data_IF_253578069943
#
_entry.id   IF_253578069943
#
_cell.length_a   1.000
_cell.length_b   1.000
_cell.length_c   1.000
_cell.angle_alpha   90.00
_cell.angle_beta   90.00
_cell.angle_gamma   90.00
#
_symmetry.space_group_name_H-M   'P 1'
#
loop_
_entity.id
_entity.type
_entity.pdbx_description
1 polymer ?
#
# COMPACT_ATOMS: atom_id res chain seq x y z
N UNK A 1 -57.31 6.00 1.57
CA UNK A 1 -56.85 4.93 1.31
C UNK A 1 -55.68 4.66 1.00
N UNK A 2 -55.00 3.81 1.90
CA UNK A 2 -53.22 3.37 1.53
C UNK A 2 -53.29 2.54 0.35
N UNK A 3 -52.63 2.55 -1.01
CA UNK A 3 -52.35 1.51 -1.41
C UNK A 3 -50.71 1.21 -1.04
N UNK A 4 -50.74 0.40 -0.21
CA UNK A 4 -49.06 -0.02 0.11
C UNK A 4 -49.26 -1.26 -0.99
N UNK A 5 -49.25 -1.22 -2.41
CA UNK A 5 -48.64 -1.92 -3.30
C UNK A 5 -47.12 -2.70 -2.87
N UNK A 6 -47.46 -4.12 -2.23
CA UNK A 6 -46.16 -4.68 -1.89
C UNK A 6 -45.82 -5.68 -2.98
N UNK A 7 -44.63 -4.94 -3.28
CA UNK A 7 -43.88 -5.59 -4.79
C UNK A 7 -43.50 -6.91 -4.10
N UNK A 8 -43.40 -8.15 -4.83
CA UNK A 8 -42.77 -9.13 -4.51
C UNK A 8 -41.18 -9.39 -4.08
N UNK A 9 -41.10 -9.45 -2.58
CA UNK A 9 -39.20 -9.58 -2.39
C UNK A 9 -38.88 -11.21 -3.24
N UNK A 10 -38.11 -10.59 -4.24
CA UNK A 10 -37.59 -11.89 -4.96
C UNK A 10 -36.46 -12.07 -3.92
N UNK A 11 -36.30 -13.42 -4.27
CA UNK A 11 -35.64 -14.31 -3.18
C UNK A 11 -34.22 -13.31 -2.83
N UNK A 12 -33.26 -13.40 -1.96
CA UNK A 12 -32.52 -12.90 -1.65
C UNK A 12 -31.52 -13.27 -2.80
N UNK A 13 -30.73 -12.86 -3.14
CA UNK A 13 -29.68 -13.31 -4.29
C UNK A 13 -27.98 -13.61 -3.28
N UNK A 14 -27.94 -14.89 -3.27
CA UNK A 14 -26.55 -15.16 -2.55
C UNK A 14 -25.60 -14.27 -2.51
N UNK A 15 -25.54 -14.01 -4.23
CA UNK A 15 -24.19 -13.00 -4.36
C UNK A 15 -24.82 -11.36 -4.74
N UNK A 16 -24.86 -10.42 -3.95
CA UNK A 16 -24.95 -9.22 -4.28
C UNK A 16 -24.07 -8.43 -5.12
N UNK A 17 -24.31 -7.58 -6.13
CA UNK A 17 -23.43 -6.43 -6.76
C UNK A 17 -22.48 -6.04 -6.07
N UNK A 18 -22.46 -5.96 -5.16
CA UNK A 18 -21.44 -5.07 -4.38
C UNK A 18 -20.37 -5.87 -3.70
N UNK A 19 -19.91 -7.20 -3.63
CA UNK A 19 -19.44 -8.18 -4.36
C UNK A 19 -18.46 -8.10 -5.46
N UNK A 20 -19.10 -8.28 -6.11
CA UNK A 20 -18.43 -8.32 -7.39
C UNK A 20 -17.44 -6.98 -7.35
N UNK A 21 -18.02 -5.41 -7.33
CA UNK A 21 -17.28 -4.85 -7.41
C UNK A 21 -15.95 -5.07 -6.70
N UNK A 22 -16.60 -5.29 -5.31
CA UNK A 22 -15.37 -5.50 -4.27
C UNK A 22 -14.33 -6.85 -4.58
N UNK A 23 -14.59 -7.39 -5.22
CA UNK A 23 -13.77 -9.01 -6.07
C UNK A 23 -12.67 -7.94 -6.82
N UNK A 24 -13.65 -7.20 -7.79
CA UNK A 24 -12.55 -6.43 -9.01
C UNK A 24 -11.76 -5.86 -8.56
N UNK A 25 -12.04 -4.69 -7.17
CA UNK A 25 -11.41 -3.60 -6.84
C UNK A 25 -9.91 -4.47 -5.93
N UNK A 26 -10.00 -5.83 -5.19
CA UNK A 26 -9.21 -6.61 -4.62
C UNK A 26 -8.37 -7.23 -5.54
N UNK A 27 -8.65 -7.79 -6.94
CA UNK A 27 -7.99 -7.93 -7.72
C UNK A 27 -6.83 -6.78 -8.67
N UNK A 28 -7.50 -6.04 -8.60
CA UNK A 28 -6.94 -4.94 -9.32
C UNK A 28 -5.87 -4.37 -8.17
N UNK A 29 -5.97 -4.60 -6.77
CA UNK A 29 -4.79 -4.13 -5.20
C UNK A 29 -3.66 -5.20 -5.42
N UNK A 30 -4.13 -6.39 -5.65
CA UNK A 30 -3.51 -7.53 -5.61
C UNK A 30 -2.60 -7.50 -6.91
N UNK A 31 -3.08 -7.28 -8.49
CA UNK A 31 -2.24 -7.00 -9.28
C UNK A 31 -1.13 -5.91 -9.11
N UNK A 32 -1.32 -4.74 -8.76
CA UNK A 32 -0.65 -3.48 -8.62
C UNK A 32 0.19 -4.00 -7.26
N UNK A 33 0.36 -4.77 -6.28
CA UNK A 33 0.90 -5.19 -5.21
C UNK A 33 1.93 -6.23 -6.04
N UNK A 34 1.70 -7.10 -7.21
CA UNK A 34 2.22 -7.81 -7.74
C UNK A 34 3.32 -7.33 -8.27
N UNK A 35 3.01 -6.17 -9.72
CA UNK A 35 3.79 -5.25 -10.46
C UNK A 35 5.00 -4.64 -9.59
N UNK A 36 4.30 -4.26 -8.13
CA UNK A 36 5.60 -3.64 -7.41
C UNK A 36 6.39 -4.70 -7.12
N UNK A 37 6.13 -5.90 -6.00
CA UNK A 37 7.38 -6.65 -5.55
C UNK A 37 7.92 -7.48 -6.73
N UNK A 38 7.37 -7.72 -7.66
CA UNK A 38 8.03 -8.32 -9.27
C UNK A 38 9.37 -7.46 -9.55
N UNK A 39 9.04 -6.26 -9.88
CA UNK A 39 10.52 -5.46 -10.27
C UNK A 39 11.52 -5.58 -9.06
N UNK A 40 11.42 -5.73 -7.64
CA UNK A 40 11.89 -5.75 -6.50
C UNK A 40 12.53 -7.61 -6.69
N UNK A 41 12.53 -8.67 -7.10
CA UNK A 41 12.76 -9.85 -7.31
C UNK A 41 13.74 -9.47 -9.13
N UNK A 42 13.17 -8.87 -10.03
CA UNK A 42 13.49 -8.82 -10.79
C UNK A 42 14.79 -7.80 -10.92
N UNK A 43 15.28 -7.14 -10.14
CA UNK A 43 16.38 -6.19 -10.18
C UNK A 43 17.55 -6.33 -10.13
N UNK A 44 18.41 -7.65 -9.67
CA UNK A 44 19.79 -8.42 -9.94
C UNK A 44 20.05 -9.13 -11.25
N UNK A 45 18.64 -9.09 -11.94
CA UNK A 45 18.75 -10.02 -13.20
C UNK A 45 18.66 -8.12 -14.47
N UNK A 46 17.75 -7.79 -14.22
CA UNK A 46 17.94 -6.21 -14.19
C UNK A 46 19.35 -5.75 -14.86
N UNK A 47 19.44 -5.46 -13.84
CA UNK A 47 21.32 -4.61 -13.32
C UNK A 47 21.86 -5.92 -14.34
N UNK A 48 22.51 -7.13 -13.77
CA UNK A 48 23.25 -7.83 -14.89
C UNK A 48 22.87 -7.61 -16.20
N UNK A 49 21.76 -7.55 -16.92
CA UNK A 49 21.40 -7.52 -18.30
C UNK A 49 21.91 -6.32 -18.56
N UNK A 50 21.49 -5.31 -18.32
CA UNK A 50 21.58 -4.02 -18.64
C UNK A 50 23.06 -2.64 -17.99
N UNK A 51 24.25 -3.83 -17.12
CA UNK A 51 25.06 -3.04 -16.46
C UNK A 51 24.60 -2.34 -15.53
N UNK A 52 23.84 -2.28 -15.28
CA UNK A 52 23.53 -1.11 -13.94
C UNK A 52 24.10 -1.29 -12.27
N UNK A 53 24.49 -0.61 -11.97
CA UNK A 53 24.98 -0.28 -10.26
C UNK A 53 23.58 -0.44 -10.01
N UNK A 54 23.96 -0.32 -8.16
CA UNK A 54 22.89 -0.69 -7.26
C UNK A 54 22.09 0.73 -7.08
N UNK A 55 22.58 2.36 -7.50
CA UNK A 55 22.06 2.92 -7.63
C UNK A 55 21.24 3.48 -8.49
N UNK A 56 21.57 2.96 -9.46
CA UNK A 56 20.75 3.00 -10.91
C UNK A 56 19.59 1.71 -11.03
N UNK A 57 19.73 0.49 -10.18
CA UNK A 57 18.27 0.12 -9.94
C UNK A 57 17.79 0.68 -8.85
N UNK A 58 18.30 1.36 -8.55
CA UNK A 58 17.39 2.19 -6.82
C UNK A 58 16.78 2.95 -7.94
N UNK A 59 17.34 3.77 -8.81
CA UNK A 59 16.37 4.64 -9.30
C UNK A 59 15.27 4.40 -10.58
N UNK A 60 15.37 3.46 -11.01
CA UNK A 60 14.28 2.50 -11.27
C UNK A 60 12.92 2.66 -10.23
N UNK A 61 12.76 1.79 -9.01
CA UNK A 61 12.37 2.10 -8.12
C UNK A 61 11.73 3.46 -7.91
N UNK A 62 12.81 4.37 -7.65
CA UNK A 62 12.40 5.86 -7.13
C UNK A 62 11.51 6.50 -8.59
N UNK A 63 11.50 6.16 -9.64
CA UNK A 63 10.53 6.77 -10.96
C UNK A 63 9.48 6.61 -10.67
N UNK A 64 8.45 5.26 -10.40
CA UNK A 64 7.82 4.28 -9.92
C UNK A 64 7.10 5.23 -9.19
N UNK A 65 7.65 5.95 -7.50
CA UNK A 65 7.18 6.46 -6.45
C UNK A 65 6.83 7.87 -6.77
N UNK A 66 7.90 8.56 -7.56
CA UNK A 66 7.31 9.58 -8.21
C UNK A 66 6.20 9.88 -8.95
N UNK A 67 5.99 9.38 -10.14
CA UNK A 67 5.25 8.81 -10.94
C UNK A 67 3.79 9.09 -9.50
N UNK A 68 3.62 8.06 -8.90
CA UNK A 68 3.00 7.73 -8.13
C UNK A 68 2.43 8.79 -7.24
N UNK A 69 3.39 8.96 -6.31
CA UNK A 69 3.08 10.59 -5.66
C UNK A 69 2.27 11.51 -6.22
N UNK A 70 2.90 11.92 -7.53
CA UNK A 70 2.12 12.84 -8.61
C UNK A 70 0.99 12.94 -8.94
N UNK A 71 0.78 11.49 -8.81
CA UNK A 71 -0.66 11.31 -9.62
C UNK A 71 -1.71 11.21 -8.39
N UNK A 72 -1.43 10.86 -7.10
CA UNK A 72 -2.04 10.27 -6.11
C UNK A 72 -3.36 11.57 -5.61
N UNK A 73 -2.92 12.49 -5.33
CA UNK A 73 -4.10 13.58 -5.26
C UNK A 73 -4.58 14.15 -6.95
N UNK A 74 -4.15 14.12 -7.64
CA UNK A 74 -4.68 14.70 -8.99
C UNK A 74 -5.72 13.27 -9.63
N UNK A 75 -5.36 12.04 -9.38
CA UNK A 75 -5.72 10.84 -9.73
C UNK A 75 -7.48 10.79 -8.75
N UNK A 76 -7.33 11.28 -7.51
CA UNK A 76 -8.58 11.58 -6.69
C UNK A 76 -9.45 12.47 -7.35
N UNK A 77 -8.91 14.16 -7.63
CA UNK A 77 -10.00 14.50 -8.43
C UNK A 77 -10.71 14.55 -9.44
N UNK A 78 -9.19 13.49 -10.51
CA UNK A 78 -10.50 13.39 -11.18
C UNK A 78 -11.28 12.28 -11.13
N UNK A 79 -11.04 11.42 -10.30
CA UNK A 79 -12.28 10.45 -10.02
C UNK A 79 -13.65 10.95 -9.37
N UNK A 80 -13.30 12.42 -8.72
CA UNK A 80 -14.67 13.01 -8.39
C UNK A 80 -15.23 13.75 -9.42
N UNK A 81 -14.47 14.12 -10.76
CA UNK A 81 -15.09 14.57 -11.66
C UNK A 81 -15.32 13.83 -12.93
N UNK A 82 -14.90 13.04 -13.26
CA UNK A 82 -15.04 12.39 -14.51
C UNK A 82 -15.68 10.88 -13.90
N UNK A 83 -15.49 10.39 -12.55
CA UNK A 83 -16.54 9.17 -12.58
C UNK A 83 -15.01 7.83 -11.44
N UNK A 84 -15.51 7.18 -10.76
CA UNK A 84 -14.53 6.19 -9.82
C UNK A 84 -14.78 4.96 -11.04
N UNK A 85 -15.36 4.76 -12.21
CA UNK A 85 -15.30 3.00 -12.92
C UNK A 85 -14.45 3.93 -13.36
N UNK A 86 -14.36 5.24 -14.45
CA UNK A 86 -13.47 5.70 -15.70
C UNK A 86 -12.35 5.57 -15.24
N UNK A 87 -11.63 6.24 -13.80
CA UNK A 87 -10.68 6.58 -13.53
C UNK A 87 -10.19 5.09 -13.04
N UNK A 88 -10.23 4.40 -12.67
CA UNK A 88 -9.85 3.09 -12.42
C UNK A 88 -9.59 2.24 -13.72
N UNK A 89 -10.70 2.22 -14.48
CA UNK A 89 -10.62 1.16 -15.64
C UNK A 89 -9.39 2.08 -16.78
N UNK A 90 -9.28 3.18 -16.79
CA UNK A 90 -8.32 3.83 -17.71
C UNK A 90 -7.08 3.72 -16.82
N UNK A 91 -7.03 3.96 -15.55
CA UNK A 91 -5.65 3.74 -14.73
C UNK A 91 -4.80 1.92 -14.77
N UNK A 92 -6.15 1.03 -14.53
CA UNK A 92 -5.67 0.07 -14.54
C UNK A 92 -4.99 -0.50 -16.26
N UNK A 93 -6.05 -0.24 -16.77
CA UNK A 93 -5.05 -0.50 -18.37
C UNK A 93 -4.01 0.35 -19.00
N UNK A 94 -3.76 1.60 -18.51
CA UNK A 94 -2.60 2.09 -18.47
C UNK A 94 -1.49 1.69 -17.21
N UNK A 95 -1.46 1.17 -16.83
CA UNK A 95 -0.11 0.75 -15.83
C UNK A 95 -0.25 -0.37 -16.08
N UNK A 96 -1.33 -1.50 -17.07
CA UNK A 96 -0.62 -2.95 -17.22
C UNK A 96 -0.26 -2.61 -18.83
N UNK A 97 -0.48 -1.36 -19.16
CA UNK A 97 0.31 -1.57 -20.72
C UNK A 97 1.76 -0.92 -20.56
N UNK A 98 2.17 -0.42 -19.33
CA UNK A 98 3.47 0.04 -19.14
C UNK A 98 4.21 -1.17 -18.24
N UNK A 99 3.59 -1.55 -17.46
CA UNK A 99 3.78 -3.41 -16.74
C UNK A 99 4.96 -3.99 -18.15
N UNK A 100 4.01 -4.07 -19.07
CA UNK A 100 4.38 -5.32 -20.15
C UNK A 100 5.08 -4.06 -21.04
N UNK A 101 5.21 -2.99 -21.43
CA UNK A 101 6.22 -2.34 -21.37
C UNK A 101 7.61 -1.95 -20.64
N UNK A 102 7.69 -2.43 -19.55
CA UNK A 102 8.80 -2.55 -18.72
C UNK A 102 9.62 -4.09 -19.19
N UNK A 103 8.85 -4.77 -19.46
CA UNK A 103 9.46 -5.84 -20.14
C UNK A 103 10.30 -6.03 -21.79
N UNK A 104 9.93 -5.04 -22.27
CA UNK A 104 10.41 -4.54 -23.56
C UNK A 104 11.43 -3.64 -23.86
N UNK A 105 11.93 -3.11 -22.62
CA UNK A 105 12.86 -2.05 -22.18
C UNK A 105 14.54 -2.33 -22.08
N UNK A 106 15.34 -1.76 -23.22
CA UNK A 106 16.73 -2.24 -22.53
C UNK A 106 17.74 -1.47 -22.71
N UNK A 107 17.41 -0.47 -21.88
CA UNK A 107 18.20 1.06 -21.55
C UNK A 107 17.33 1.37 -20.22
N UNK A 108 18.47 1.86 -19.80
CA UNK A 108 17.84 2.60 -18.36
C UNK A 108 17.01 4.09 -18.37
N UNK A 109 17.25 5.14 -18.93
CA UNK A 109 16.50 5.91 -19.61
C UNK A 109 15.23 5.58 -19.68
N UNK A 110 14.79 5.10 -21.21
CA UNK A 110 13.54 4.45 -20.91
C UNK A 110 13.00 3.48 -20.34
N UNK A 111 13.60 2.86 -19.28
CA UNK A 111 13.12 1.85 -18.00
C UNK A 111 12.46 3.06 -16.99
N UNK A 112 13.33 3.94 -16.66
CA UNK A 112 12.94 5.33 -15.83
C UNK A 112 11.94 5.77 -16.25
N UNK A 113 11.62 6.46 -17.76
CA UNK A 113 10.79 6.93 -18.60
C UNK A 113 9.49 5.84 -18.00
N UNK A 114 9.38 4.98 -18.46
CA UNK A 114 8.08 3.46 -18.41
C UNK A 114 7.75 3.32 -16.83
N UNK A 115 9.08 3.56 -16.29
CA UNK A 115 8.48 3.32 -14.46
C UNK A 115 7.63 5.01 -13.59
N UNK A 116 8.26 5.97 -14.38
CA UNK A 116 7.01 6.90 -13.82
C UNK A 116 6.04 6.80 -14.41
N UNK A 117 5.90 6.42 -15.84
CA UNK A 117 4.49 6.20 -16.52
C UNK A 117 3.49 5.70 -15.39
N UNK A 118 4.20 4.67 -15.86
CA UNK A 118 3.25 2.62 -14.51
C UNK A 118 2.81 3.77 -13.80
N UNK A 119 3.54 4.19 -12.87
CA UNK A 119 3.70 4.97 -11.25
C UNK A 119 2.34 5.89 -11.84
N UNK A 120 2.14 6.67 -12.44
CA UNK A 120 0.66 7.62 -13.00
C UNK A 120 -0.46 6.80 -12.83
N UNK A 121 -0.40 5.64 -14.01
CA UNK A 121 -1.89 4.82 -13.45
C UNK A 121 -2.06 4.50 -12.31
N UNK A 122 -0.87 3.87 -11.85
CA UNK A 122 -1.07 3.29 -9.82
C UNK A 122 -1.97 4.47 -9.47
N UNK A 123 -0.92 5.74 -9.59
CA UNK A 123 -1.65 6.59 -8.28
C UNK A 123 -2.58 7.18 -8.67
N UNK A 124 -3.58 7.02 -9.60
CA UNK A 124 -5.29 7.40 -9.93
C UNK A 124 -5.86 6.29 -9.13
N UNK A 125 -5.73 5.30 -8.93
CA UNK A 125 -6.41 4.00 -8.34
C UNK A 125 -6.68 4.29 -7.07
N UNK A 126 -6.14 4.16 -6.22
CA UNK A 126 -6.23 3.92 -4.64
C UNK A 126 -7.12 4.97 -4.67
N UNK A 127 -7.79 6.19 -4.65
CA UNK A 127 -8.41 7.26 -4.31
C UNK A 127 -10.16 7.01 -4.82
N UNK A 128 -10.04 6.78 -6.39
CA UNK A 128 -10.78 6.33 -7.20
C UNK A 128 -11.49 4.69 -5.89
N UNK A 129 -11.11 3.98 -6.05
CA UNK A 129 -11.33 2.73 -5.40
C UNK A 129 -11.56 2.78 -3.91
N UNK A 130 -11.12 3.61 -3.15
CA UNK A 130 -11.97 3.73 -1.69
C UNK A 130 -13.37 4.61 -1.44
N UNK A 131 -13.33 5.41 -2.53
CA UNK A 131 -14.85 5.86 -3.14
C UNK A 131 -15.47 5.05 -3.97
N UNK A 132 -15.19 3.96 -4.67
CA UNK A 132 -16.15 3.14 -5.19
C UNK A 132 -17.03 2.15 -3.89
N UNK A 133 -15.79 1.70 -2.95
CA UNK A 133 -16.39 0.76 -2.28
C UNK A 133 -17.12 1.50 -0.98
N UNK A 134 -16.70 2.90 -0.28
CA UNK A 134 -17.81 3.48 0.10
C UNK A 134 -19.30 3.68 -0.37
N UNK A 135 -19.08 4.02 -1.68
CA UNK A 135 -20.64 3.82 -2.76
C UNK A 135 -21.33 2.68 -2.86
N UNK A 136 -20.86 1.71 -3.01
CA UNK A 136 -21.68 0.19 -2.60
C UNK A 136 -21.40 -0.18 -1.59
N UNK A 137 -21.36 0.22 -0.43
CA UNK A 137 -21.24 -0.72 1.15
C UNK A 137 -21.79 0.23 1.79
N UNK A 138 -22.84 -0.10 2.60
CA UNK A 138 -23.45 0.57 4.26
C UNK A 138 -22.45 0.48 5.29
N UNK A 139 -22.56 1.86 6.26
CA UNK A 139 -21.68 1.65 6.77
C UNK A 139 -21.50 1.13 7.71
N UNK A 140 -22.28 -0.08 8.02
CA UNK A 140 -22.05 -1.31 9.34
C UNK A 140 -21.35 -2.45 8.16
N UNK A 141 -20.94 -2.14 6.72
CA UNK A 141 -20.61 -3.29 6.71
C UNK A 141 -19.44 -3.01 5.62
N UNK A 142 -18.90 -1.40 5.70
CA UNK A 142 -17.56 -1.08 5.22
C UNK A 142 -16.52 -1.32 6.17
N UNK A 143 -16.40 -2.01 7.04
CA UNK A 143 -15.31 -2.49 7.99
C UNK A 143 -14.70 -3.70 7.51
N UNK A 144 -15.38 -4.99 7.08
CA UNK A 144 -15.89 -6.02 6.53
C UNK A 144 -14.80 -5.85 5.19
N UNK A 145 -15.57 -4.81 4.17
CA UNK A 145 -15.73 -4.63 2.62
C UNK A 145 -13.34 -4.05 3.04
N UNK A 146 -13.34 -3.24 3.77
CA UNK A 146 -12.15 -2.40 3.73
C UNK A 146 -10.85 -3.70 4.21
N UNK A 147 -11.38 -4.47 5.41
CA UNK A 147 -10.80 -5.94 5.91
C UNK A 147 -10.26 -6.38 4.96
N UNK A 148 -11.30 -6.93 4.26
CA UNK A 148 -11.19 -7.89 2.97
C UNK A 148 -10.14 -6.93 1.76
N UNK A 149 -10.56 -6.18 1.63
CA UNK A 149 -9.17 -5.10 0.58
C UNK A 149 -7.96 -5.13 0.97
N UNK A 150 -7.91 -4.58 2.74
CA UNK A 150 -6.66 -4.72 3.10
C UNK A 150 -5.67 -5.90 3.36
N UNK A 151 -6.22 -7.07 3.04
CA UNK A 151 -5.63 -8.58 2.86
C UNK A 151 -4.38 -8.44 1.78
N UNK A 152 -4.53 -7.29 0.30
CA UNK A 152 -3.84 -7.60 -0.45
C UNK A 152 -2.61 -7.31 -0.39
N UNK A 153 -2.22 -5.96 1.20
CA UNK A 153 -0.95 -5.67 1.75
C UNK A 153 0.08 -6.67 2.08
N UNK A 154 -0.67 -8.16 2.43
CA UNK A 154 -0.20 -9.13 2.62
C UNK A 154 0.63 -10.20 1.85
N UNK A 155 -1.09 -10.96 1.14
CA UNK A 155 -0.95 -11.32 0.12
C UNK A 155 -0.41 -10.97 -1.03
N UNK A 156 -0.54 -9.93 -1.74
CA UNK A 156 0.77 -9.65 -2.62
C UNK A 156 1.58 -9.70 -2.85
N UNK A 157 2.47 -9.28 -1.93
CA UNK A 157 4.22 -9.43 -2.03
C UNK A 157 4.45 -10.62 -1.33
N UNK A 158 3.61 -11.50 -1.00
CA UNK A 158 4.04 -12.89 -0.41
C UNK A 158 3.84 -13.36 -1.81
N UNK A 159 2.95 -13.43 -2.45
CA UNK A 159 2.56 -14.01 -3.87
C UNK A 159 3.55 -13.64 -4.91
N UNK A 160 3.95 -12.05 -5.26
CA UNK A 160 4.35 -11.24 -6.32
C UNK A 160 5.80 -12.20 -5.91
N UNK A 161 6.58 -12.65 -5.25
CA UNK A 161 8.24 -13.43 -4.81
C UNK A 161 7.98 -14.96 -5.60
N UNK A 162 6.75 -15.20 -5.59
CA UNK A 162 6.50 -16.61 -5.84
C UNK A 162 6.76 -16.77 -7.44
N UNK A 163 5.50 -15.77 -7.90
CA UNK A 163 5.21 -15.82 -9.22
C UNK A 163 6.73 -15.03 -9.83
N UNK A 164 6.93 -13.90 -9.59
CA UNK A 164 8.29 -13.78 -9.72
C UNK A 164 9.22 -14.80 -10.65
N UNK A 165 9.98 -15.29 -9.32
CA UNK A 165 11.28 -16.22 -8.96
C UNK A 165 10.09 -17.52 -10.55
N UNK A 166 9.56 -17.89 -10.48
CA UNK A 166 8.67 -19.08 -11.22
C UNK A 166 8.91 -18.72 -12.76
N UNK A 167 8.51 -17.28 -13.29
CA UNK A 167 8.57 -16.75 -14.40
C UNK A 167 9.68 -16.75 -14.82
N UNK A 168 10.66 -16.20 -14.11
CA UNK A 168 12.06 -15.76 -14.33
C UNK A 168 12.92 -16.66 -14.60
N UNK A 169 12.75 -17.59 -13.31
CA UNK A 169 13.42 -18.76 -13.63
C UNK A 169 12.96 -19.72 -15.08
N UNK A 170 11.77 -19.45 -15.51
CA UNK A 170 11.52 -20.56 -16.82
C UNK A 170 11.57 -19.65 -18.41
N UNK A 171 11.47 -18.28 -18.59
CA UNK A 171 11.65 -17.92 -19.33
C UNK A 171 12.08 -16.29 -19.08
N UNK A 172 12.95 -15.94 -17.97
CA UNK A 172 13.61 -14.55 -17.89
C UNK A 172 12.82 -13.46 -17.30
N UNK A 173 13.56 -12.59 -16.97
CA UNK A 173 12.93 -11.50 -16.69
C UNK A 173 11.89 -10.50 -16.91
N UNK A 174 12.11 -10.50 -18.34
CA UNK A 174 11.04 -9.63 -19.69
C UNK A 174 10.32 -10.60 -19.15
N UNK A 175 9.81 -11.86 -19.10
CA UNK A 175 8.51 -12.15 -19.96
C UNK A 175 7.52 -11.97 -18.31
N UNK A 176 8.42 -11.88 -17.07
CA UNK A 176 7.30 -11.64 -16.04
C UNK A 176 6.64 -10.67 -16.05
N UNK A 177 6.87 -9.28 -16.88
CA UNK A 177 5.96 -8.03 -16.86
C UNK A 177 5.34 -8.10 -18.21
N UNK A 178 5.54 -8.39 -19.32
CA UNK A 178 5.13 -9.07 -20.27
C UNK A 178 3.55 -10.41 -19.86
N UNK A 179 3.69 -10.69 -19.13
CA UNK A 179 3.01 -11.77 -18.35
C UNK A 179 1.97 -11.31 -17.39
N UNK A 180 2.65 -10.25 -16.41
CA UNK A 180 1.23 -9.67 -15.20
C UNK A 180 0.72 -8.23 -16.30
N UNK A 181 1.34 -7.88 -17.22
CA UNK A 181 -0.08 -6.72 -17.77
C UNK A 181 -1.02 -7.18 -18.59
N UNK A 182 -0.62 -8.75 -19.01
CA UNK A 182 -2.48 -9.23 -19.73
C UNK A 182 -3.22 -9.12 -18.69
N UNK A 183 -3.24 -9.63 -17.49
CA UNK A 183 -4.29 -10.08 -16.82
C UNK A 183 -5.04 -8.23 -15.94
N UNK A 184 -4.17 -7.58 -16.09
CA UNK A 184 -4.80 -6.22 -15.89
C UNK A 184 -5.56 -5.65 -16.56
N UNK A 185 -5.26 -5.89 -18.04
CA UNK A 185 -6.79 -5.10 -18.95
C UNK A 185 -7.84 -6.24 -18.49
N UNK A 186 -7.56 -7.44 -18.08
CA UNK A 186 -9.08 -8.27 -18.43
C UNK A 186 -9.74 -7.51 -16.80
N UNK A 187 -9.00 -7.09 -15.96
CA UNK A 187 -8.98 -6.28 -14.57
C UNK A 187 -9.91 -4.69 -14.79
N UNK A 188 -9.35 -4.09 -16.17
CA UNK A 188 -9.82 -2.47 -16.46
C UNK A 188 -11.17 -2.75 -17.16
N UNK A 189 -11.25 -3.91 -18.23
CA UNK A 189 -12.34 -4.48 -18.75
C UNK A 189 -13.86 -5.05 -17.71
N UNK A 190 -13.74 -6.05 -16.77
CA UNK A 190 -14.48 -6.15 -15.85
C UNK A 190 -14.90 -5.02 -14.90
N UNK A 191 -14.41 -3.86 -14.42
CA UNK A 191 -14.40 -3.00 -13.69
C UNK A 191 -14.95 -2.08 -14.67
N UNK A 192 -14.77 -1.95 -16.00
CA UNK A 192 -15.44 -0.85 -17.07
C UNK A 192 -17.13 -2.03 -17.17
N UNK A 193 -16.57 -2.99 -17.62
CA UNK A 193 -18.23 -3.56 -17.85
C UNK A 193 -19.23 -3.82 -16.51
N UNK A 194 -19.01 -3.96 -15.34
CA UNK A 194 -19.26 -4.76 -14.46
C UNK A 194 -19.20 -4.00 -12.98
N UNK A 195 -18.98 -2.55 -13.18
CA UNK A 195 -19.16 -1.08 -11.90
C UNK A 195 -20.14 -0.30 -12.25
N UNK A 196 -20.57 0.51 -11.94
CA UNK A 196 -21.08 1.58 -12.34
C UNK A 196 -20.69 3.13 -10.97
N UNK A 197 -20.92 4.17 -11.44
CA UNK A 197 -20.50 5.33 -10.64
C UNK A 197 -21.51 5.34 -9.54
N UNK A 198 -22.78 5.02 -10.02
CA UNK A 198 -23.87 5.24 -9.36
C UNK A 198 -24.69 4.02 -8.67
N UNK A 199 -24.95 3.59 -7.98
CA UNK A 199 -25.30 2.08 -7.32
C UNK A 199 -26.98 2.27 -8.41
N UNK A 200 -27.60 3.16 -8.42
CA UNK A 200 -28.77 3.46 -9.14
C UNK A 200 -29.01 2.93 -10.49
N UNK A 201 -27.55 3.13 -11.35
CA UNK A 201 -27.49 2.72 -12.53
C UNK A 201 -27.11 1.32 -12.80
N UNK A 202 -26.97 0.33 -11.89
CA UNK A 202 -26.14 -0.80 -11.59
C UNK A 202 -27.56 -1.96 -12.12
N UNK A 203 -27.42 -2.45 -12.97
CA UNK A 203 -28.26 -3.45 -13.37
C UNK A 203 -28.71 -4.70 -12.59
N UNK A 204 -28.00 -4.96 -11.66
CA UNK A 204 -27.57 -6.47 -10.40
C UNK A 204 -28.06 -5.70 -9.32
N UNK A 205 -28.44 -4.45 -9.21
CA UNK A 205 -28.80 -3.79 -7.71
C UNK A 205 -30.14 -3.80 -7.96
N UNK A 206 -30.58 -4.17 -6.76
CA UNK A 206 -32.33 -4.35 -6.11
C UNK A 206 -32.50 -2.75 -5.36
N UNK A 207 -33.88 -2.59 -5.55
CA UNK A 207 -34.48 -1.49 -4.31
C UNK A 207 -34.02 -1.55 -3.28
N UNK A 208 -34.31 -2.99 -2.49
CA UNK A 208 -34.01 -3.25 -1.09
C UNK A 208 -32.13 -2.68 -0.81
N UNK A 209 -31.41 -2.98 -2.25
CA UNK A 209 -29.86 -2.65 -1.95
C UNK A 209 -29.81 -0.97 -1.79
N UNK A 210 -30.49 -0.20 -2.86
CA UNK A 210 -30.72 1.10 -2.55
C UNK A 210 -31.46 1.08 -1.30
N UNK A 211 -32.96 1.05 -0.53
CA UNK A 211 -32.96 1.48 0.05
C UNK A 211 -32.26 1.43 1.57
N UNK A 212 -31.07 -0.12 1.37
CA UNK A 212 -29.44 -0.46 2.59
C UNK A 212 -29.05 0.89 2.57
N UNK A 213 -28.42 1.56 1.14
CA UNK A 213 -27.88 2.32 0.96
C UNK A 213 -28.08 3.58 1.62
N UNK A 214 -29.40 4.35 1.49
CA UNK A 214 -30.02 5.65 1.72
C UNK A 214 -30.29 5.86 3.03
N UNK A 215 -30.47 4.62 3.97
CA UNK A 215 -31.08 4.55 5.25
C UNK A 215 -29.69 5.09 5.93
N UNK A 216 -28.02 4.89 5.21
CA UNK A 216 -26.91 4.76 5.79
C UNK A 216 -26.82 6.47 5.76
N UNK A 217 -27.18 6.94 4.96
CA UNK A 217 -27.14 8.13 4.79
C UNK A 217 -27.68 9.35 5.28
N UNK A 218 -28.71 8.81 6.13
CA UNK A 218 -29.19 9.53 7.12
C UNK A 218 -28.50 9.86 8.65
N UNK A 219 -27.95 8.86 8.53
CA UNK A 219 -27.10 8.24 10.13
C UNK A 219 -25.70 8.79 10.16
N UNK A 220 -25.12 9.18 8.89
CA UNK A 220 -23.79 9.04 8.17
C UNK A 220 -23.51 10.47 7.97
N UNK A 221 -24.02 11.42 8.13
CA UNK A 221 -24.03 12.99 8.49
C UNK A 221 -22.34 13.62 8.36
N UNK A 222 -21.57 12.91 7.84
CA UNK A 222 -20.46 14.01 8.53
C UNK A 222 -20.22 15.08 7.39
N UNK A 223 -20.26 15.98 8.63
CA UNK A 223 -20.44 17.17 7.99
C UNK A 223 -19.63 17.55 7.39
N UNK A 224 -19.83 18.31 6.43
CA UNK A 224 -18.21 18.96 5.32
C UNK A 224 -17.69 19.52 6.81
N UNK A 225 -16.03 19.56 6.87
CA UNK A 225 -15.81 20.53 7.57
C UNK A 225 -15.53 21.39 6.83
N UNK A 226 -15.87 22.83 7.49
CA UNK A 226 -15.77 24.18 7.24
C UNK A 226 -14.17 24.34 7.24
N UNK A 227 -13.19 23.63 7.81
CA UNK A 227 -11.53 23.36 8.09
C UNK A 227 -11.42 23.61 6.72
N UNK A 228 -10.90 24.76 6.36
CA UNK A 228 -9.93 25.02 5.26
C UNK A 228 -8.76 24.27 4.87
N UNK A 229 -8.14 23.57 4.01
CA UNK A 229 -7.48 22.45 3.54
C UNK A 229 -5.78 23.26 4.50
N UNK A 230 -5.78 24.78 3.94
CA UNK A 230 -4.63 25.52 4.02
C UNK A 230 -4.58 25.34 5.97
N UNK A 231 -5.54 25.21 6.47
CA UNK A 231 -5.41 25.08 8.67
C UNK A 231 -5.27 23.93 8.48
N UNK A 232 -5.40 23.01 8.15
CA UNK A 232 -5.58 21.63 8.17
C UNK A 232 -3.87 21.40 8.26
N UNK A 233 -3.31 21.93 6.95
CA UNK A 233 -1.75 22.06 6.86
C UNK A 233 -0.67 22.48 7.72
N UNK A 234 -0.81 23.73 8.92
CA UNK A 234 -0.94 24.48 9.94
C UNK A 234 -0.63 23.94 11.11
N UNK A 235 -1.31 22.50 11.32
CA UNK A 235 -1.04 21.87 12.14
C UNK A 235 -0.01 21.13 12.69
N UNK A 236 1.03 21.06 13.73
CA UNK A 236 2.15 20.65 14.06
C UNK A 236 1.96 18.87 13.88
N UNK A 237 0.88 18.72 14.80
CA UNK A 237 0.76 17.25 14.50
C UNK A 237 0.88 16.28 13.11
N UNK A 238 0.16 16.97 12.49
CA UNK A 238 0.39 16.32 11.29
C UNK A 238 1.53 16.22 10.48
N UNK A 239 2.09 17.08 10.56
CA UNK A 239 4.03 16.96 10.22
C UNK A 239 4.41 16.16 11.13
N UNK A 240 4.32 16.05 12.50
CA UNK A 240 4.71 14.97 13.13
C UNK A 240 4.30 13.40 12.83
N UNK A 241 2.99 13.42 12.46
CA UNK A 241 2.69 11.94 11.96
C UNK A 241 3.10 11.72 10.52
N UNK A 242 3.28 12.30 9.98
CA UNK A 242 4.05 12.40 8.34
C UNK A 242 4.90 12.23 8.08
N UNK A 243 5.93 12.88 9.51
CA UNK A 243 7.38 12.86 9.64
C UNK A 243 8.04 10.87 10.02
N UNK A 244 6.76 10.69 10.98
CA UNK A 244 7.36 9.24 11.82
C UNK A 244 7.02 8.33 10.51
N UNK A 245 5.93 8.61 10.08
CA UNK A 245 4.88 7.47 8.93
C UNK A 245 6.26 7.48 7.32
N UNK A 246 6.89 8.89 7.31
CA UNK A 246 7.87 9.15 6.25
C UNK A 246 9.28 8.32 6.59
N UNK A 247 9.58 8.21 8.04
CA UNK A 247 10.93 7.66 8.41
C UNK A 247 10.46 5.99 8.65
N UNK A 248 9.43 5.69 8.78
CA UNK A 248 8.88 4.26 9.35
C UNK A 248 8.78 3.64 7.67
N UNK A 249 8.47 4.89 6.50
CA UNK A 249 8.08 3.68 5.18
C UNK A 249 9.31 3.73 4.27
N UNK A 250 10.90 4.69 4.81
CA UNK A 250 12.07 4.40 4.70
C UNK A 250 12.54 3.21 4.93
N UNK A 251 12.23 2.42 5.89
CA UNK A 251 12.50 0.92 6.27
C UNK A 251 11.85 0.05 5.67
N UNK A 252 10.28 0.21 5.95
CA UNK A 252 9.35 -0.51 4.95
C UNK A 252 9.71 -1.03 3.48
N UNK A 253 9.84 0.25 2.69
CA UNK A 253 9.93 0.45 1.30
C UNK A 253 11.33 -0.57 1.07
N UNK A 254 12.16 0.35 2.01
CA UNK A 254 13.59 -0.62 1.42
C UNK A 254 13.76 -2.07 1.95
N UNK A 255 13.10 -2.82 2.74
CA UNK A 255 13.04 -3.80 3.25
C UNK A 255 12.59 -4.58 1.91
N UNK A 256 11.47 -4.06 2.01
CA UNK A 256 10.25 -4.56 0.80
C UNK A 256 11.12 -4.70 -0.82
N UNK A 257 11.71 -3.72 -1.04
CA UNK A 257 12.37 -3.53 -2.23
C UNK A 257 13.80 -4.45 -2.22
N UNK A 258 14.70 -4.46 -1.46
CA UNK A 258 15.75 -4.81 -1.54
C UNK A 258 16.44 -6.41 -0.65
N UNK A 259 15.03 -6.70 0.41
CA UNK A 259 15.27 -8.18 0.66
C UNK A 259 15.32 -9.44 -0.36
N UNK A 260 14.73 -9.51 -1.42
CA UNK A 260 14.62 -10.77 -2.61
C UNK A 260 16.50 -10.21 -3.24
N UNK A 261 16.83 -9.21 -4.01
CA UNK A 261 18.43 -8.87 -3.96
C UNK A 261 19.02 -9.59 -2.68
N UNK A 262 19.24 -9.22 -1.29
CA UNK A 262 20.21 -9.65 -0.44
C UNK A 262 19.61 -10.88 -0.56
N UNK A 263 18.88 -11.78 -0.75
CA UNK A 263 18.82 -12.82 -0.33
C UNK A 263 19.54 -14.29 -1.40
N UNK A 264 19.41 -13.35 -2.82
CA UNK A 264 20.36 -13.78 -4.17
C UNK A 264 21.62 -13.56 -4.03
N UNK A 265 22.22 -12.10 -4.00
CA UNK A 265 23.36 -11.42 -3.83
C UNK A 265 24.00 -12.30 -2.65
N UNK A 266 24.27 -12.16 -1.25
CA UNK A 266 24.13 -12.12 -0.28
C UNK A 266 24.44 -13.25 0.60
N UNK A 267 23.17 -13.91 0.92
CA UNK A 267 22.85 -14.98 1.06
C UNK A 267 22.77 -16.21 -0.16
N UNK A 268 23.14 -15.95 -1.48
CA UNK A 268 23.66 -17.16 -2.25
C UNK A 268 22.38 -17.78 -2.62
N UNK A 269 20.99 -17.56 -2.13
CA UNK A 269 20.09 -18.36 -2.72
C UNK A 269 19.89 -18.52 -3.81
N UNK A 270 19.32 -19.81 -4.47
CA UNK A 270 18.55 -20.10 -5.78
C UNK A 270 17.17 -18.71 -5.82
N UNK A 271 17.63 -18.88 -6.97
CA UNK A 271 16.01 -18.20 -7.06
C UNK A 271 14.69 -19.05 -6.89
N UNK A 272 14.39 -19.99 -7.00
CA UNK A 272 13.00 -20.75 -6.55
C UNK A 272 13.67 -20.64 -4.75
N UNK A 273 14.59 -21.07 -4.41
CA UNK A 273 14.83 -20.78 -2.83
C UNK A 273 14.55 -19.57 -2.13
N UNK A 274 14.68 -18.24 -3.11
CA UNK A 274 14.33 -17.02 -2.67
C UNK A 274 12.76 -16.80 -2.86
N UNK A 275 11.91 -16.87 -4.39
CA UNK A 275 11.35 -17.08 -4.03
C UNK A 275 10.13 -17.61 -3.02
N UNK A 276 10.64 -18.68 -2.22
CA UNK A 276 10.19 -19.09 -0.81
C UNK A 276 10.05 -18.08 -0.03
N UNK A 277 11.64 -18.01 0.58
CA UNK A 277 12.06 -17.33 1.71
C UNK A 277 11.80 -16.10 1.61
N UNK A 278 11.49 -15.71 0.61
CA UNK A 278 10.98 -13.75 0.76
C UNK A 278 10.21 -13.42 0.51
N UNK A 279 9.03 -14.72 0.74
CA UNK A 279 7.54 -14.40 0.58
C UNK A 279 6.65 -14.31 2.11
N UNK A 280 7.90 -15.84 3.02
CA UNK A 280 7.77 -15.78 4.72
C UNK A 280 7.69 -14.40 5.43
N UNK A 281 8.23 -13.67 5.37
CA UNK A 281 8.63 -12.25 6.40
C UNK A 281 7.35 -12.00 6.00
N UNK A 282 6.45 -11.37 4.77
CA UNK A 282 5.15 -11.35 4.83
C UNK A 282 4.15 -11.80 5.06
N UNK A 283 4.15 -13.15 5.37
CA UNK A 283 3.45 -13.97 5.91
C UNK A 283 3.38 -13.71 7.62
N UNK A 284 4.85 -13.81 8.24
CA UNK A 284 4.63 -13.61 9.21
C UNK A 284 3.60 -11.86 9.39
N UNK A 285 4.22 -10.78 8.88
CA UNK A 285 3.57 -9.34 8.43
C UNK A 285 2.01 -9.70 8.78
N UNK A 286 1.40 -10.51 7.83
CA UNK A 286 -0.19 -10.73 8.25
C UNK A 286 -0.26 -11.25 9.56
N UNK A 287 0.47 -11.84 10.16
CA UNK A 287 0.35 -12.18 11.63
C UNK A 287 0.51 -10.77 12.46
N UNK A 288 1.36 -10.31 12.28
CA UNK A 288 1.78 -8.54 13.07
C UNK A 288 0.83 -7.71 12.71
N UNK A 289 0.16 -7.22 11.71
CA UNK A 289 -0.94 -6.50 11.53
C UNK A 289 -1.91 -7.00 11.98
N UNK A 290 -2.34 -8.03 11.65
CA UNK A 290 -3.81 -8.75 13.05
C UNK A 290 -3.63 -8.52 14.64
N UNK A 291 -2.70 -9.01 15.29
CA UNK A 291 -2.26 -8.84 16.14
C UNK A 291 -2.05 -7.14 16.65
N UNK A 292 -1.79 -6.67 15.87
CA UNK A 292 -1.64 -5.71 16.00
C UNK A 292 -2.93 -4.15 16.24
N UNK A 293 -3.99 -4.76 15.14
CA UNK A 293 -5.08 -4.32 15.33
C UNK A 293 -5.77 -4.38 16.16
N UNK A 294 -5.41 -5.78 16.61
CA UNK A 294 -6.25 -6.46 17.87
C UNK A 294 -5.87 -5.50 18.96
N UNK A 295 -4.44 -5.86 19.39
CA UNK A 295 -3.62 -4.92 20.31
C UNK A 295 -4.17 -3.14 20.22
N UNK A 296 -4.45 -2.57 19.29
CA UNK A 296 -4.75 -1.25 19.16
C UNK A 296 -6.20 -1.41 19.31
N UNK A 297 -6.81 -1.94 19.06
CA UNK A 297 -8.56 -1.70 20.00
C UNK A 297 -8.35 -1.98 21.04
N UNK A 298 -7.94 -3.03 22.21
CA UNK A 298 -8.36 -3.46 23.42
C UNK A 298 -7.23 -2.29 24.56
N UNK A 299 -5.94 -2.27 23.65
CA UNK A 299 -4.73 -1.00 24.34
C UNK A 299 -4.52 0.29 23.91
N UNK A 300 -5.18 0.70 23.57
CA UNK A 300 -5.72 2.32 23.15
C UNK A 300 -4.84 3.29 24.05
N UNK A 301 -4.77 3.62 25.07
CA UNK A 301 -3.69 4.15 26.09
C UNK A 301 -2.32 4.22 26.08
N UNK A 302 -1.76 2.66 25.12
CA UNK A 302 -0.44 2.12 25.44
C UNK A 302 -0.21 1.84 23.64
N UNK A 303 -0.92 2.56 22.84
CA UNK A 303 -0.50 2.53 21.51
C UNK A 303 0.56 2.72 20.99
N UNK A 304 1.02 4.04 21.49
CA UNK A 304 1.97 4.80 21.61
C UNK A 304 3.65 4.02 22.44
N UNK A 305 3.49 3.65 23.50
CA UNK A 305 4.42 2.88 24.05
C UNK A 305 4.87 1.16 23.12
N UNK A 306 3.49 1.09 22.60
CA UNK A 306 3.35 -0.54 21.56
C UNK A 306 4.08 -0.39 20.56
N UNK A 307 3.90 0.98 20.05
CA UNK A 307 4.73 1.16 18.45
C UNK A 307 5.84 1.30 18.98
N UNK A 308 6.36 2.64 19.62
CA UNK A 308 7.91 2.33 20.26
C UNK A 308 8.73 0.80 20.42
N UNK A 309 7.91 0.04 21.38
CA UNK A 309 8.64 -1.32 21.67
C UNK A 309 8.74 -2.25 20.39
N UNK A 310 7.52 -2.25 19.26
CA UNK A 310 7.90 -2.82 18.58
C UNK A 310 8.23 -2.49 17.59
N UNK A 311 8.99 -1.23 17.32
CA UNK A 311 9.65 -0.63 16.03
C UNK A 311 11.41 -1.16 16.92
N UNK A 312 11.43 -0.83 17.73
CA UNK A 312 12.95 -1.13 18.79
C UNK A 312 13.05 -2.82 18.22
N UNK A 313 12.28 -3.42 18.66
CA UNK A 313 12.50 -5.02 18.87
C UNK A 313 13.09 -5.05 16.93
N UNK A 314 11.61 -4.62 16.54
CA UNK A 314 11.93 -4.90 14.88
C UNK A 314 13.44 -4.66 14.33
N UNK A 315 13.65 -3.06 14.71
CA UNK A 315 15.08 -3.09 14.36
C UNK A 315 16.18 -3.92 15.05
N UNK A 316 16.06 -4.41 16.18
CA UNK A 316 17.10 -5.29 16.30
C UNK A 316 17.13 -6.82 15.87
N UNK A 317 15.93 -7.31 15.73
CA UNK A 317 16.00 -8.58 15.09
C UNK A 317 16.93 -7.94 13.48
N UNK A 318 16.33 -7.01 12.64
CA UNK A 318 16.64 -6.70 11.78
C UNK A 318 18.47 -6.51 11.89
N UNK A 319 18.57 -5.89 12.81
CA UNK A 319 20.31 -6.10 12.92
C UNK A 319 20.86 -7.29 13.37
N UNK A 320 20.39 -8.21 13.78
CA UNK A 320 20.19 -9.54 13.61
C UNK A 320 20.55 -10.32 12.37
N UNK A 321 19.49 -10.07 11.43
CA UNK A 321 19.62 -10.70 9.89
C UNK A 321 21.36 -10.88 9.65
N UNK A 322 21.64 -9.27 9.21
CA UNK A 322 23.18 -9.13 8.80
C UNK A 322 24.19 -9.74 9.20
N UNK A 323 24.33 -9.22 10.60
CA UNK A 323 25.24 -10.04 11.71
C UNK A 323 25.30 -11.41 11.79
N UNK A 324 24.51 -12.76 11.64
CA UNK A 324 24.01 -13.53 11.69
C UNK A 324 25.03 -14.31 10.20
N UNK A 325 25.66 -15.55 10.39
CA UNK A 325 26.10 -16.29 9.69
C UNK A 325 25.84 -17.24 8.37
N UNK A 326 24.28 -18.05 9.25
CA UNK A 326 23.58 -19.07 8.73
C UNK A 326 22.87 -18.23 8.15
N UNK A 327 22.21 -18.38 7.07
CA UNK A 327 21.23 -17.66 5.69
C UNK A 327 19.81 -18.26 6.18
N UNK A 328 19.38 -19.52 6.89
CA UNK A 328 18.31 -19.91 7.07
C UNK A 328 17.61 -19.09 8.37
N UNK A 329 18.77 -18.54 9.29
CA UNK A 329 18.27 -18.13 10.31
C UNK A 329 18.10 -16.55 9.95
N UNK A 330 19.09 -15.80 9.77
CA UNK A 330 18.87 -15.11 8.77
C UNK A 330 17.35 -14.44 8.14
N UNK A 331 16.63 -15.66 7.45
CA UNK A 331 15.17 -15.56 7.06
C UNK A 331 13.98 -15.28 8.34
N UNK A 332 14.87 -16.70 9.40
CA UNK A 332 13.75 -16.37 10.46
C UNK A 332 13.81 -14.59 11.39
N UNK A 333 14.83 -14.34 11.48
CA UNK A 333 15.19 -12.86 11.81
C UNK A 333 14.36 -12.13 11.56
N UNK A 334 14.31 -11.88 9.81
CA UNK A 334 13.84 -11.31 8.53
C UNK A 334 12.22 -11.75 9.51
N UNK A 335 11.64 -12.38 9.67
CA UNK A 335 9.97 -12.98 9.36
C UNK A 335 9.41 -12.36 11.06
N UNK A 336 10.88 -12.26 12.10
CA UNK A 336 10.43 -11.42 13.50
C UNK A 336 10.56 -9.73 13.17
N UNK A 337 11.34 -9.96 12.68
CA UNK A 337 11.39 -8.13 12.16
C UNK A 337 10.58 -7.65 11.24
N UNK A 338 9.63 -8.14 10.26
CA UNK A 338 8.59 -8.10 9.71
C UNK A 338 7.29 -8.25 10.86
N UNK A 339 7.20 -9.27 11.67
CA UNK A 339 6.44 -9.30 12.33
C UNK A 339 5.85 -8.08 13.14
N UNK A 340 6.81 -7.45 14.05
CA UNK A 340 6.91 -6.28 15.17
C UNK A 340 6.37 -5.37 13.50
N UNK A 341 7.58 -5.32 12.61
CA UNK A 341 7.15 -4.24 12.06
C UNK A 341 5.99 -3.76 11.43
N UNK A 342 5.04 -4.59 11.18
CA UNK A 342 3.53 -4.85 10.82
C UNK A 342 2.79 -4.53 11.81
N UNK A 343 3.35 -4.92 13.17
CA UNK A 343 2.64 -4.44 14.02
C UNK A 343 2.34 -3.46 14.73
N UNK A 344 3.69 -2.34 14.27
CA UNK A 344 3.85 -1.36 14.61
C UNK A 344 3.01 -0.25 13.59
N UNK A 345 2.55 -1.02 12.32
CA UNK A 345 2.14 0.06 11.48
C UNK A 345 0.73 0.28 11.89
N UNK A 346 0.33 -1.20 12.56
CA UNK A 346 -1.08 -1.06 12.70
C UNK A 346 -1.16 0.12 14.21
N UNK A 347 -0.21 0.13 15.14
CA UNK A 347 -0.43 1.12 15.52
C UNK A 347 0.10 2.21 15.57
N UNK A 348 0.48 2.47 14.13
CA UNK A 348 0.49 3.69 13.76
C UNK A 348 -0.62 4.77 13.04
N UNK A 349 -1.56 3.91 12.56
CA UNK A 349 -2.92 4.11 12.32
C UNK A 349 -3.89 4.51 13.40
N UNK A 350 -3.72 3.60 14.42
CA UNK A 350 -4.39 3.82 15.38
C UNK A 350 -4.11 5.60 16.43
N UNK A 351 -2.82 5.37 16.27
CA UNK A 351 -2.27 6.68 17.00
C UNK A 351 -2.61 7.99 16.32
N UNK A 352 -2.49 7.84 14.86
CA UNK A 352 -3.32 8.98 13.71
C UNK A 352 -4.81 9.42 14.26
N UNK A 353 -5.29 8.11 13.90
CA UNK A 353 -6.82 8.13 14.44
C UNK A 353 -7.25 8.55 16.10
N UNK A 354 -5.93 8.21 16.69
CA UNK A 354 -6.55 9.15 18.45
C UNK A 354 -5.93 11.09 18.55
N UNK A 355 -5.29 11.32 17.36
CA UNK A 355 -4.60 12.29 17.32
C UNK A 355 -5.32 13.37 16.20
N UNK A 356 -6.11 12.78 15.33
CA UNK A 356 -6.59 13.43 14.12
C UNK A 356 -7.77 14.01 14.40
N UNK A 357 -8.42 15.03 14.01
CA UNK A 357 -10.12 14.92 14.52
C UNK A 357 -10.46 14.08 12.94
N UNK A 358 -12.24 13.29 13.36
CA UNK A 358 -12.44 12.29 12.42
C UNK A 358 -13.15 13.46 11.37
N UNK A 359 -13.11 14.98 11.78
CA UNK A 359 -13.79 15.54 10.17
C UNK A 359 -12.86 16.32 9.27
N UNK A 360 -11.40 15.74 9.51
CA UNK A 360 -10.26 16.04 8.51
C UNK A 360 -9.43 15.16 8.27
N UNK A 361 -9.95 13.59 9.19
CA UNK A 361 -9.22 12.43 8.46
C UNK A 361 -8.54 12.07 7.32
N UNK A 362 -9.96 11.97 6.43
CA UNK A 362 -9.31 11.80 5.19
C UNK A 362 -7.90 13.09 4.30
N UNK A 363 -8.23 13.92 5.07
CA UNK A 363 -7.17 15.13 4.24
C UNK A 363 -5.77 14.86 4.97
N UNK A 364 -5.96 14.62 6.12
CA UNK A 364 -4.80 14.01 7.06
C UNK A 364 -4.04 12.79 7.07
N UNK A 365 -4.67 11.70 6.87
CA UNK A 365 -4.38 10.56 6.04
C UNK A 365 -3.85 10.77 4.64
N UNK A 366 -3.99 11.64 4.28
CA UNK A 366 -3.60 12.15 2.55
C UNK A 366 -2.01 12.74 2.57
N UNK A 367 -1.87 12.93 3.24
CA UNK A 367 -0.58 13.72 3.67
C UNK A 367 0.07 12.94 4.22
N UNK A 368 -0.05 12.51 5.09
CA UNK A 368 0.48 11.46 5.69
C UNK A 368 0.90 10.24 4.89
N UNK A 369 0.22 9.51 4.18
CA UNK A 369 0.36 8.13 3.13
C UNK A 369 1.41 8.73 1.81
N UNK A 370 1.18 10.85 1.60
CA UNK A 370 1.77 10.97 0.44
C UNK A 370 3.19 11.23 1.16
N UNK A 371 3.72 11.53 2.51
CA UNK A 371 4.82 11.39 2.98
C UNK A 371 5.58 9.80 2.63
N UNK A 372 4.74 8.43 3.11
CA UNK A 372 5.15 7.59 2.99
C UNK A 372 5.70 7.28 1.56
N UNK A 373 4.83 7.60 0.55
CA UNK A 373 5.31 7.46 -0.61
C UNK A 373 6.81 8.39 -1.28
N UNK A 374 6.93 9.56 -0.84
CA UNK A 374 8.04 10.25 -0.57
C UNK A 374 9.31 9.28 0.08
N UNK A 375 9.27 8.47 0.89
CA UNK A 375 9.81 7.84 1.50
C UNK A 375 10.44 6.87 0.36
N UNK A 376 9.49 5.89 0.07
CA UNK A 376 9.70 5.04 -1.12
C UNK A 376 10.60 5.99 -2.57
N UNK A 377 10.00 7.27 -2.79
CA UNK A 377 11.31 7.75 -3.72
C UNK A 377 12.51 7.72 -3.65
N UNK A 378 13.04 7.94 -2.03
CA UNK A 378 14.58 8.50 -1.44
C UNK A 378 15.11 7.01 -1.06
N UNK A 379 13.90 6.04 -0.23
CA UNK A 379 15.11 4.85 0.44
C UNK A 379 15.55 4.13 -0.66
N UNK A 380 14.64 3.89 -1.91
CA UNK A 380 15.49 2.85 -3.01
C UNK A 380 16.99 3.49 -3.88
N UNK A 381 17.17 4.38 -3.93
CA UNK A 381 17.96 5.08 -4.56
C UNK A 381 19.24 5.26 -3.69
N UNK A 382 18.76 5.91 -2.11
CA UNK A 382 19.90 5.98 -1.26
C UNK A 382 20.78 4.57 -0.72
N UNK A 383 19.56 3.46 -0.37
CA UNK A 383 20.07 2.23 -0.23
C UNK A 383 20.94 1.72 -1.37
N UNK A 384 20.59 1.60 -2.68
CA UNK A 384 21.48 1.12 -3.48
C UNK A 384 22.63 2.07 -3.54
N UNK A 385 22.73 3.00 -3.20
CA UNK A 385 23.96 3.91 -3.35
C UNK A 385 25.23 3.62 -2.20
N UNK A 386 24.15 3.36 -1.22
CA UNK A 386 25.15 2.61 0.19
C UNK A 386 25.51 1.24 -0.29
N UNK A 387 24.64 0.34 -0.48
CA UNK A 387 25.22 -1.26 -1.16
C UNK A 387 26.30 -0.57 -1.76
N UNK A 388 25.92 0.19 -3.06
CA UNK A 388 27.87 0.47 -4.10
C UNK A 388 28.24 1.00 -3.37
N UNK A 389 28.32 2.59 -2.46
CA UNK A 389 29.78 2.89 -1.51
C UNK A 389 30.65 1.54 -0.86
N UNK A 390 29.60 1.17 -0.35
CA UNK A 390 30.16 -0.56 0.42
C UNK A 390 30.67 -1.42 0.23
N UNK A 391 31.22 -1.55 -1.67
CA UNK A 391 31.57 -2.63 -2.39
C UNK A 391 30.59 -3.53 -2.24
N UNK A 392 29.65 -3.47 -2.32
CA UNK A 392 28.58 -4.89 -2.59
C UNK A 392 27.42 -5.12 -1.53
N UNK A 393 28.59 -4.68 0.28
CA UNK A 393 27.83 -4.60 1.59
C UNK A 393 26.43 -4.53 1.88
N UNK A 394 25.72 -5.15 2.10
CA UNK A 394 24.08 -4.43 2.46
C UNK A 394 24.50 -4.27 4.38
N UNK A 395 25.34 -4.24 4.55
CA UNK A 395 25.51 -3.68 5.93
C UNK A 395 25.27 -2.12 6.31
N UNK A 396 25.24 -1.31 5.51
CA UNK A 396 25.20 0.22 5.71
C UNK A 396 24.07 0.32 5.04
N UNK A 397 23.37 -0.20 4.23
CA UNK A 397 21.73 -0.27 3.91
C UNK A 397 20.94 -0.64 4.60
N UNK A 398 21.15 -1.85 5.69
CA UNK A 398 20.70 -2.39 7.18
C UNK A 398 20.75 -0.91 8.40
N UNK A 399 21.66 -0.59 8.39
CA UNK A 399 21.99 0.32 9.70
C UNK A 399 21.59 1.67 9.18
N UNK A 400 21.27 2.04 8.28
CA UNK A 400 20.08 2.79 7.43
C UNK A 400 18.71 3.01 8.34
N UNK A 401 18.49 1.71 7.65
CA UNK A 401 16.78 1.28 7.85
C UNK A 401 16.67 1.39 8.97
N UNK A 402 17.55 0.67 9.66
CA UNK A 402 17.61 0.68 11.56
C UNK A 402 17.46 1.80 12.18
N UNK A 403 18.59 3.11 11.94
CA UNK A 403 18.52 4.31 12.19
C UNK A 403 17.39 5.02 11.92
N UNK A 404 16.63 5.13 10.65
CA UNK A 404 14.59 5.32 10.37
C UNK A 404 13.82 4.90 11.35
N UNK A 405 14.05 3.57 11.34
CA UNK A 405 13.01 3.02 12.07
C UNK A 405 12.67 3.47 13.58
N UNK A 406 14.34 3.57 14.04
CA UNK A 406 14.71 4.04 15.37
C UNK A 406 14.31 5.60 15.84
N UNK A 407 14.46 6.45 14.51
CA UNK A 407 14.18 7.95 14.51
C UNK A 407 12.78 8.14 14.66
N UNK A 408 11.88 7.34 13.70
CA UNK A 408 10.48 7.34 14.27
C UNK A 408 10.06 6.66 15.16
N UNK A 409 10.44 5.87 15.96
CA UNK A 409 10.20 5.79 16.94
C UNK A 409 10.71 6.88 18.35
N UNK A 410 11.27 7.59 18.19
CA UNK A 410 11.95 8.33 19.05
C UNK A 410 10.80 10.02 18.37
N UNK A 411 10.24 10.18 17.53
CA UNK A 411 9.38 11.42 16.99
C UNK A 411 8.39 10.93 17.58
N UNK A 412 8.15 9.52 17.60
CA UNK A 412 6.40 8.66 18.21
C UNK A 412 6.37 9.68 19.75
N UNK A 413 7.48 9.42 20.53
CA UNK A 413 7.55 9.86 21.58
C UNK A 413 7.32 11.35 22.02
N UNK A 414 7.62 12.18 20.79
CA UNK A 414 6.87 13.25 21.28
C UNK A 414 5.70 13.81 20.94
N UNK A 415 5.18 12.93 20.45
CA UNK A 415 4.02 13.27 19.86
C UNK A 415 2.83 13.41 21.09
N UNK A 416 1.95 14.56 21.47
CA UNK A 416 0.85 14.44 22.32
C UNK A 416 -0.20 14.29 21.82
N UNK A 417 -0.39 13.03 22.34
CA UNK A 417 -2.43 12.25 22.42
C UNK A 417 -3.05 13.92 23.30
N UNK A 418 -3.57 14.35 22.65
CA UNK A 418 -4.60 15.41 23.37
C UNK A 418 -6.13 14.77 23.50
N UNK A 419 -6.64 14.25 24.66
CA UNK A 419 -7.80 13.66 24.73
C UNK A 419 -8.76 14.42 24.62
N UNK A 420 -8.44 15.98 24.61
CA UNK A 420 -9.38 17.37 24.58
C UNK A 420 -9.71 17.72 23.12
N UNK A 421 -10.57 17.16 22.29
CA UNK A 421 -11.19 17.18 20.95
C UNK A 421 -11.85 18.60 20.97
N UNK A 422 -12.00 19.37 22.38
CA UNK A 422 -13.07 20.67 22.34
C UNK A 422 -12.19 21.57 22.56
N UNK A 423 -10.89 22.34 21.74
CA UNK A 423 -10.75 23.59 21.70
C UNK A 423 -10.24 24.26 20.71
N UNK A 424 -10.80 23.84 19.49
CA UNK A 424 -10.67 24.81 18.35
C UNK A 424 -10.61 26.30 19.16
N UNK A 425 -10.35 27.24 18.88
CA UNK A 425 -11.14 28.60 19.21
C UNK A 425 -11.95 29.23 17.86
N UNK A 426 -13.56 28.84 18.60
CA UNK A 426 -14.64 29.64 17.68
C UNK A 426 -14.34 31.18 17.47
N UNK A 427 -13.72 31.32 16.17
CA UNK A 427 -13.37 32.70 15.82
C UNK A 427 -14.74 33.03 15.46
N UNK A 428 -15.72 34.16 16.25
CA UNK A 428 -16.16 35.23 16.51
C UNK A 428 -16.18 35.98 15.21
#
# INVERSE_FOLDING_TARGET
MNLQTSLPLGKPKLWKARYTVLTLIWLAWLLSFLDRMVMSVSLPYIGKDLNLDTTQQGLIISAFFIGYAAFQIPGGMLADKFGSRKIMAIGIAWWSIFTSLTGAVLALPLMLIVRFFFGIGEGCFPSASWKMISTYFPSKERGRATAIQSTVNTLGPALAVVVAASIIGAFGWHMVFIVLGIPGLFIAAGIWLFTRDNPKDHPAITQQDLVELASDNQDGGQGKSNIAFKDVLKMPVLWQMACIWFLFDITFWGFSTWLPSYLITVREFSLAKTGVMAAIPFLFGAGGTLLGGYCSDKLKPQRKTLYVLTSVIAAGFLYLTFSVSSADMAVVYQCVSALFMFFAMAMFWGILMDTIPSNIMGRASGIVNFGGQMAGVISAPVIGWLIQSSDGSYNSAFIFMIATLLCSAVVTLTVKISHSVNTLPNKA
#
